data_IF_667435994027
#
_entry.id   IF_667435994027
#
_cell.length_a   1.000
_cell.length_b   1.000
_cell.length_c   1.000
_cell.angle_alpha   90.00
_cell.angle_beta   90.00
_cell.angle_gamma   90.00
#
_symmetry.space_group_name_H-M   'P 1'
#
loop_
_entity.id
_entity.type
_entity.pdbx_description
1 polymer ?
#
# COMPACT_ATOMS: atom_id res chain seq x y z
N UNK A 1 -16.76 -14.67 7.48
CA UNK A 1 -17.99 -13.62 8.97
C UNK A 1 -17.25 -12.47 8.80
N UNK A 2 -17.88 -11.37 8.87
CA UNK A 2 -17.39 -9.97 8.55
C UNK A 2 -17.72 -9.58 10.21
N UNK A 3 -17.28 -8.66 10.82
CA UNK A 3 -17.95 -8.04 11.74
C UNK A 3 -17.41 -7.15 11.81
N UNK A 4 -18.55 -5.57 12.04
CA UNK A 4 -18.54 -4.23 11.70
C UNK A 4 -17.85 -3.36 13.51
N UNK A 5 -17.22 -3.02 13.63
CA UNK A 5 -16.95 -2.43 14.48
C UNK A 5 -16.79 -0.93 14.57
N UNK A 6 -17.90 -0.01 14.73
CA UNK A 6 -18.47 0.95 14.65
C UNK A 6 -17.87 1.80 15.87
N UNK A 7 -16.17 2.24 15.67
CA UNK A 7 -16.43 4.14 16.44
C UNK A 7 -15.26 4.85 15.56
N UNK A 8 -14.36 4.44 14.44
CA UNK A 8 -13.56 5.28 13.93
C UNK A 8 -13.56 4.18 12.12
N UNK A 9 -14.16 4.67 11.22
CA UNK A 9 -14.69 3.92 10.13
C UNK A 9 -13.45 3.17 9.70
N UNK A 10 -13.63 1.66 10.37
CA UNK A 10 -12.45 0.56 9.56
C UNK A 10 -13.88 0.01 8.61
N UNK A 11 -13.09 -0.14 7.12
CA UNK A 11 -14.16 -0.83 6.47
C UNK A 11 -13.53 -1.76 6.11
N UNK A 12 -13.76 -3.09 6.06
CA UNK A 12 -13.79 -4.50 6.30
C UNK A 12 -14.83 -4.91 4.54
N UNK A 13 -13.99 -5.39 3.25
CA UNK A 13 -14.79 -5.33 2.50
C UNK A 13 -15.30 -7.33 1.99
N UNK A 14 -16.83 -7.04 2.39
CA UNK A 14 -17.27 -7.81 1.79
C UNK A 14 -19.20 -7.05 1.59
N UNK A 15 -18.69 -5.54 1.38
CA UNK A 15 -20.16 -4.65 0.85
C UNK A 15 -20.70 -5.03 -0.37
N UNK A 16 -21.59 -5.63 -1.23
CA UNK A 16 -22.35 -5.11 -2.06
C UNK A 16 -23.09 -3.98 -2.08
N UNK A 17 -23.21 -3.54 -3.34
CA UNK A 17 -23.88 -2.17 -3.84
C UNK A 17 -25.33 -1.64 -3.02
N UNK A 18 -25.68 -1.24 -2.34
CA UNK A 18 -24.80 0.20 -2.60
C UNK A 18 -23.99 0.77 -1.45
N UNK A 19 -22.65 1.40 -1.92
CA UNK A 19 -21.76 1.91 -0.97
C UNK A 19 -22.31 3.26 -0.16
N UNK A 20 -21.92 3.14 1.16
CA UNK A 20 -22.46 4.56 1.75
C UNK A 20 -21.62 5.87 1.33
N UNK A 21 -22.23 6.77 1.46
CA UNK A 21 -22.12 8.16 1.21
C UNK A 21 -20.76 8.64 1.61
N UNK A 22 -19.39 8.85 1.02
CA UNK A 22 -18.04 8.47 1.66
C UNK A 22 -18.09 10.02 1.79
N UNK A 23 -17.17 10.46 3.54
CA UNK A 23 -17.22 11.66 3.99
C UNK A 23 -15.71 12.51 3.62
N UNK A 24 -14.79 11.23 3.16
CA UNK A 24 -13.57 10.88 3.26
C UNK A 24 -12.87 11.18 1.60
N UNK A 25 -11.68 12.03 1.84
CA UNK A 25 -11.81 11.65 -0.18
C UNK A 25 -10.34 10.87 -0.37
N UNK A 26 -9.69 10.53 0.08
CA UNK A 26 -8.06 9.62 -0.03
C UNK A 26 -8.58 8.39 0.75
N UNK A 27 -7.58 7.62 0.20
CA UNK A 27 -7.74 5.83 0.87
C UNK A 27 -6.43 5.65 1.16
N UNK A 28 -6.39 5.19 2.26
CA UNK A 28 -4.47 4.84 2.33
C UNK A 28 -5.27 3.18 2.60
N UNK A 29 -4.72 2.53 1.69
CA UNK A 29 -4.42 0.73 1.47
C UNK A 29 -3.11 0.22 2.59
N UNK A 30 -3.40 -0.55 3.81
CA UNK A 30 -2.34 -1.22 4.33
C UNK A 30 -2.59 -2.56 4.41
N UNK A 31 -1.55 -3.41 3.75
CA UNK A 31 -1.27 -4.89 3.42
C UNK A 31 -1.56 -5.89 4.85
N UNK A 32 -0.77 -5.15 5.93
CA UNK A 32 -0.71 -6.10 7.31
C UNK A 32 -1.52 -5.85 8.28
N UNK A 33 -2.13 -7.11 8.77
CA UNK A 33 -3.19 -6.67 9.69
C UNK A 33 -2.99 -5.95 10.72
N UNK A 34 -1.76 -6.13 11.58
CA UNK A 34 -1.33 -5.73 12.58
C UNK A 34 -0.67 -4.11 12.72
N UNK A 35 -0.23 -3.90 11.50
CA UNK A 35 -0.05 -2.28 11.17
C UNK A 35 -1.23 -1.42 10.57
N UNK A 36 -2.46 -2.26 10.55
CA UNK A 36 -3.72 -1.59 10.34
C UNK A 36 -4.35 -1.69 11.64
N UNK A 37 -4.24 -2.57 13.00
CA UNK A 37 -4.55 -2.72 14.12
C UNK A 37 -4.12 -1.25 14.59
N UNK A 38 -2.45 -0.69 14.00
CA UNK A 38 -1.63 0.64 14.21
C UNK A 38 -1.62 1.44 13.58
N UNK A 39 -3.29 1.80 12.77
CA UNK A 39 -3.06 2.61 11.31
C UNK A 39 -2.28 4.08 12.08
N UNK A 40 -2.72 4.15 12.83
CA UNK A 40 -1.97 5.65 13.91
C UNK A 40 -0.43 6.00 13.13
N UNK A 41 -0.02 5.02 13.87
CA UNK A 41 1.54 4.65 13.42
C UNK A 41 1.67 4.85 12.30
N UNK A 42 1.43 3.70 11.52
CA UNK A 42 1.24 3.77 9.95
C UNK A 42 1.36 5.39 9.07
N UNK A 43 0.24 6.16 9.90
CA UNK A 43 -0.27 7.10 9.19
C UNK A 43 1.31 8.29 9.23
N UNK A 44 1.39 8.17 11.07
CA UNK A 44 2.43 9.26 11.33
C UNK A 44 3.82 8.47 10.42
N UNK A 45 4.15 7.68 10.17
CA UNK A 45 5.38 7.20 9.33
C UNK A 45 5.50 8.01 8.37
N UNK A 46 4.13 7.41 7.23
CA UNK A 46 3.52 7.79 6.21
C UNK A 46 3.95 9.44 6.01
N UNK A 47 3.55 10.53 6.92
CA UNK A 47 3.71 12.10 6.65
C UNK A 47 5.21 12.26 7.19
N UNK A 48 5.63 11.39 8.07
CA UNK A 48 7.30 11.81 7.97
C UNK A 48 8.23 11.09 7.30
N UNK A 49 7.97 10.34 6.54
CA UNK A 49 9.09 9.71 5.69
C UNK A 49 8.44 9.18 4.22
N UNK A 50 7.45 9.41 4.28
CA UNK A 50 6.76 9.23 2.68
C UNK A 50 5.74 9.98 1.80
N UNK A 51 5.91 11.37 2.08
CA UNK A 51 5.29 12.74 2.30
C UNK A 51 3.57 12.85 1.75
N UNK A 52 3.11 11.95 2.52
CA UNK A 52 1.60 12.11 2.48
C UNK A 52 1.72 13.55 3.86
N UNK A 53 1.15 14.13 2.80
CA UNK A 53 0.48 15.89 3.49
C UNK A 53 -1.71 16.49 3.40
N UNK A 54 -1.59 14.78 3.57
CA UNK A 54 -3.43 14.96 3.65
C UNK A 54 -3.42 14.85 5.10
N UNK A 55 -4.71 15.18 5.60
CA UNK A 55 -4.74 15.37 6.80
C UNK A 55 -5.58 13.91 7.16
N UNK A 56 -5.76 13.06 8.75
CA UNK A 56 -5.77 12.08 8.74
C UNK A 56 -7.87 11.89 9.04
N UNK A 57 -8.29 13.09 8.93
CA UNK A 57 -9.79 12.99 8.55
C UNK A 57 -10.32 12.90 7.40
N UNK A 58 -8.92 13.20 6.28
CA UNK A 58 -9.56 13.32 5.08
C UNK A 58 -9.00 11.67 4.38
N UNK A 59 -8.71 10.96 5.05
CA UNK A 59 -8.04 9.42 4.65
C UNK A 59 -8.79 8.83 5.52
N UNK A 60 -9.47 8.09 4.89
CA UNK A 60 -10.30 6.15 4.70
C UNK A 60 -9.05 5.35 4.79
N UNK A 61 -8.58 4.60 5.80
CA UNK A 61 -7.58 3.51 6.23
C UNK A 61 -8.22 1.87 5.82
N UNK A 62 -7.47 1.42 4.87
CA UNK A 62 -8.26 0.79 4.58
C UNK A 62 -7.39 -0.77 4.67
N UNK A 63 -7.38 -2.02 5.14
CA UNK A 63 -7.33 -3.25 5.61
C UNK A 63 -6.64 -4.25 4.21
N UNK A 64 -6.16 -4.15 3.71
CA UNK A 64 -5.59 -5.48 2.49
C UNK A 64 -5.66 -6.47 3.27
N UNK A 65 -6.14 -7.58 3.49
CA UNK A 65 -5.83 -9.03 3.43
C UNK A 65 -4.89 -9.42 2.47
N UNK A 66 -3.67 -9.64 2.19
CA UNK A 66 -2.81 -10.25 1.13
C UNK A 66 -2.77 -10.08 -0.61
N UNK A 67 -3.41 -10.78 -0.72
CA UNK A 67 -4.06 -11.48 -2.50
C UNK A 67 -5.34 -11.29 -2.71
N UNK A 68 -5.84 -10.75 -1.32
CA UNK A 68 -7.38 -10.26 -1.72
C UNK A 68 -7.78 -9.10 -1.63
N UNK A 69 -6.96 -7.92 -1.99
CA UNK A 69 -6.95 -6.38 -2.64
C UNK A 69 -7.25 -7.15 -4.57
N UNK A 70 -6.41 -7.68 -4.32
CA UNK A 70 -6.63 -7.94 -6.04
C UNK A 70 -8.04 -8.59 -6.35
N UNK A 71 -8.82 -9.36 -5.55
CA UNK A 71 -10.20 -9.37 -5.60
C UNK A 71 -10.61 -8.12 -6.17
N UNK A 72 -11.44 -8.40 -7.33
CA UNK A 72 -12.15 -7.29 -8.16
C UNK A 72 -13.54 -6.74 -7.28
N UNK A 73 -13.69 -7.33 -6.16
CA UNK A 73 -14.55 -6.53 -5.23
C UNK A 73 -14.01 -5.00 -4.90
N UNK A 74 -12.84 -4.74 -4.46
CA UNK A 74 -12.49 -3.55 -3.84
C UNK A 74 -12.16 -2.59 -5.01
N UNK A 75 -11.79 -3.15 -5.91
CA UNK A 75 -11.76 -1.83 -6.86
C UNK A 75 -12.56 -0.49 -7.36
N UNK A 76 -13.81 -0.73 -7.63
CA UNK A 76 -15.02 -0.49 -7.79
C UNK A 76 -15.20 0.91 -6.52
N UNK A 77 -15.29 0.19 -5.29
CA UNK A 77 -15.13 0.66 -3.93
C UNK A 77 -13.61 1.94 -3.99
N UNK A 78 -12.43 1.72 -4.51
CA UNK A 78 -11.41 2.48 -4.56
C UNK A 78 -11.87 3.65 -5.76
N UNK A 79 -12.57 2.92 -6.67
CA UNK A 79 -12.48 4.16 -7.90
C UNK A 79 -13.54 5.26 -6.98
N UNK A 80 -14.11 5.16 -6.39
CA UNK A 80 -15.25 6.13 -5.58
C UNK A 80 -14.34 7.41 -4.91
N UNK A 81 -13.04 7.59 -4.32
CA UNK A 81 -12.33 7.99 -4.17
C UNK A 81 -12.20 9.22 -5.05
N UNK A 82 -12.69 10.59 -4.53
CA UNK A 82 -12.25 11.33 -5.48
C UNK A 82 -10.91 11.77 -5.43
N UNK A 83 -9.95 11.83 -4.17
CA UNK A 83 -8.50 12.01 -3.86
C UNK A 83 -7.97 10.82 -3.97
N UNK A 84 -6.84 10.82 -3.67
CA UNK A 84 -5.57 9.79 -3.99
C UNK A 84 -5.81 8.31 -3.12
N UNK A 85 -5.48 7.23 -3.82
CA UNK A 85 -5.25 5.71 -3.02
C UNK A 85 -3.90 5.39 -2.88
N UNK A 86 -3.47 5.28 -1.94
CA UNK A 86 -2.34 5.56 -0.87
C UNK A 86 -1.95 4.16 -0.71
N UNK A 87 -1.26 3.52 -1.13
CA UNK A 87 -0.61 1.75 -0.86
C UNK A 87 0.46 2.02 -0.34
N UNK A 88 0.11 1.88 0.88
CA UNK A 88 1.33 1.66 1.76
C UNK A 88 1.51 -0.03 2.25
N UNK A 89 2.64 -0.94 1.27
CA UNK A 89 2.99 -2.09 0.95
C UNK A 89 4.51 -2.52 1.25
N UNK A 90 4.94 -3.79 1.58
CA UNK A 90 5.93 -4.60 1.79
C UNK A 90 6.95 -3.82 0.73
N UNK A 91 8.19 -3.48 0.75
CA UNK A 91 9.04 -3.05 -0.24
C UNK A 91 9.50 -4.73 -0.77
N UNK A 92 8.69 -5.27 -1.95
CA UNK A 92 9.32 -6.48 -2.09
C UNK A 92 8.87 -6.64 -3.61
N UNK A 93 8.78 -7.89 -4.19
CA UNK A 93 8.10 -8.54 -5.23
C UNK A 93 6.51 -8.69 -5.12
N UNK A 94 6.16 -9.07 -4.14
CA UNK A 94 4.76 -9.52 -3.46
C UNK A 94 3.52 -7.78 -3.60
N UNK A 95 4.23 -6.94 -3.08
CA UNK A 95 3.78 -5.20 -3.00
C UNK A 95 3.83 -4.83 -4.12
N UNK A 96 4.88 -5.03 -5.19
CA UNK A 96 4.52 -4.41 -5.98
C UNK A 96 3.63 -5.52 -7.08
N UNK A 97 3.70 -6.31 -7.09
CA UNK A 97 2.51 -7.45 -7.46
C UNK A 97 1.12 -6.51 -7.16
N UNK A 98 0.80 -6.85 -6.18
CA UNK A 98 -0.92 -6.03 -5.43
C UNK A 98 -0.70 -4.94 -6.42
N UNK A 99 0.26 -3.61 -5.95
CA UNK A 99 -0.10 -2.56 -7.03
C UNK A 99 -0.19 -2.65 -8.30
N UNK A 100 -0.05 -3.79 -8.95
CA UNK A 100 0.28 -3.82 -10.12
C UNK A 100 -0.73 -4.33 -11.13
N UNK A 101 -1.61 -4.95 -9.78
CA UNK A 101 -2.98 -5.61 -9.89
C UNK A 101 -3.87 -4.47 -9.56
N UNK A 102 -3.74 -3.89 -8.71
CA UNK A 102 -4.38 -2.41 -8.31
C UNK A 102 -4.57 -1.63 -9.90
N UNK A 103 -3.98 -1.20 -10.81
CA UNK A 103 -4.04 -0.52 -11.70
C UNK A 103 -4.24 -1.36 -12.32
N UNK A 104 -4.25 -2.55 -13.33
CA UNK A 104 -4.82 -3.24 -13.90
C UNK A 104 -6.24 -3.77 -13.88
N UNK A 105 -6.42 -4.18 -12.35
CA UNK A 105 -8.34 -3.59 -12.01
C UNK A 105 -9.20 -2.53 -12.31
N UNK A 106 -8.24 -1.29 -13.05
CA UNK A 106 -8.36 0.26 -13.14
C UNK A 106 -8.93 1.13 -12.14
N UNK A 107 -7.75 1.13 -11.53
CA UNK A 107 -7.55 2.08 -10.67
C UNK A 107 -6.45 3.24 -11.31
N UNK A 108 -6.57 4.43 -11.07
CA UNK A 108 -5.92 5.38 -12.41
C UNK A 108 -4.95 6.06 -11.91
N UNK A 109 -3.68 5.60 -12.35
CA UNK A 109 -2.47 5.56 -11.92
C UNK A 109 -1.91 6.55 -11.65
N UNK A 110 -2.63 7.93 -12.05
CA UNK A 110 -2.00 9.42 -11.36
C UNK A 110 -2.52 9.47 -10.13
N UNK A 111 -3.77 8.79 -9.89
CA UNK A 111 -4.15 9.12 -8.59
C UNK A 111 -3.91 7.88 -7.18
N UNK A 112 -3.22 6.74 -8.24
CA UNK A 112 -2.90 5.32 -7.24
C UNK A 112 -1.32 5.64 -6.92
N UNK A 113 -0.71 5.94 -5.47
CA UNK A 113 0.43 5.64 -5.34
C UNK A 113 1.32 4.95 -4.40
N UNK A 114 2.36 4.32 -4.78
CA UNK A 114 3.24 3.53 -3.86
C UNK A 114 3.78 4.11 -3.06
N UNK A 115 3.68 4.51 -1.55
CA UNK A 115 4.20 4.54 -0.70
C UNK A 115 5.49 4.52 -0.56
N UNK A 116 6.67 5.00 -0.83
CA UNK A 116 7.60 4.59 0.00
C UNK A 116 8.22 5.70 0.50
N UNK A 117 9.13 5.29 1.86
CA UNK A 117 10.39 6.35 2.73
C UNK A 117 11.39 7.08 1.76
N UNK A 118 11.80 8.16 2.45
CA UNK A 118 12.40 8.58 1.30
C UNK A 118 13.82 7.86 2.01
N UNK A 119 14.20 7.40 3.54
CA UNK A 119 15.56 6.85 3.51
C UNK A 119 15.44 4.97 3.16
N UNK A 120 14.62 4.95 1.87
CA UNK A 120 14.34 3.41 1.53
C UNK A 120 15.70 2.51 1.41
N UNK A 121 16.65 3.17 0.96
CA UNK A 121 17.94 2.55 0.61
C UNK A 121 19.15 2.58 1.68
N UNK A 122 18.53 3.43 3.30
CA UNK A 122 19.05 2.60 4.49
C UNK A 122 18.51 1.88 4.94
N UNK A 123 17.00 1.31 4.65
CA UNK A 123 15.93 0.17 5.30
C UNK A 123 16.78 -1.10 4.20
N UNK A 124 16.74 -1.06 3.53
CA UNK A 124 17.41 -2.12 2.41
C UNK A 124 18.71 -2.30 2.47
N UNK A 125 19.80 -1.11 2.96
CA UNK A 125 20.81 -1.80 3.49
C UNK A 125 21.26 -2.21 4.19
N UNK A 126 20.45 -2.16 5.49
CA UNK A 126 19.93 -2.92 6.88
C UNK A 126 19.10 -3.98 6.87
N UNK A 127 18.36 -4.25 5.58
CA UNK A 127 17.60 -5.64 6.13
C UNK A 127 18.65 -6.51 5.61
N UNK A 128 18.25 -7.59 6.63
CA UNK A 128 18.17 -8.85 6.61
C UNK A 128 17.65 -10.46 5.61
N UNK A 129 16.54 -9.67 5.17
CA UNK A 129 15.64 -10.53 4.11
C UNK A 129 16.06 -10.36 2.75
N UNK A 130 16.68 -11.26 2.39
CA UNK A 130 17.11 -11.31 0.83
C UNK A 130 15.92 -11.65 -0.17
N UNK A 131 16.08 -11.17 -1.25
CA UNK A 131 15.23 -11.33 -2.71
C UNK A 131 16.27 -12.65 -3.33
N UNK A 132 15.29 -13.78 -4.16
CA UNK A 132 15.73 -14.86 -4.19
C UNK A 132 15.78 -14.33 -6.08
N UNK A 133 16.93 -15.04 -6.30
CA UNK A 133 17.28 -14.62 -7.79
C UNK A 133 15.85 -14.49 -8.80
N UNK A 134 15.05 -15.53 -8.43
CA UNK A 134 13.87 -16.05 -9.25
C UNK A 134 12.66 -14.58 -8.81
N UNK A 135 12.84 -14.41 -8.31
CA UNK A 135 11.92 -13.09 -7.97
C UNK A 135 12.70 -11.69 -7.97
N UNK A 136 13.89 -11.58 -8.35
CA UNK A 136 14.76 -10.48 -8.77
C UNK A 136 14.25 -10.82 -10.37
N UNK A 137 14.51 -12.00 -11.01
CA UNK A 137 14.16 -11.78 -12.49
C UNK A 137 12.53 -12.06 -12.76
N UNK A 138 11.44 -12.03 -11.91
CA UNK A 138 10.00 -11.81 -12.25
C UNK A 138 9.56 -10.34 -12.04
N UNK A 139 10.45 -9.28 -11.11
CA UNK A 139 10.72 -8.08 -11.39
C UNK A 139 10.87 -7.25 -12.69
N UNK A 140 11.44 -8.05 -13.40
CA UNK A 140 11.61 -7.59 -15.12
C UNK A 140 10.10 -7.61 -15.47
N UNK A 141 9.32 -8.26 -15.38
CA UNK A 141 8.28 -7.92 -15.77
C UNK A 141 7.15 -7.19 -15.32
N UNK A 142 7.29 -6.15 -14.23
CA UNK A 142 6.80 -5.18 -13.71
C UNK A 142 7.38 -4.03 -14.06
N UNK A 143 8.01 -4.39 -14.45
CA UNK A 143 8.99 -2.54 -15.36
C UNK A 143 7.89 -1.79 -16.01
N UNK A 144 7.88 -0.34 -15.91
CA UNK A 144 6.78 0.35 -16.81
C UNK A 144 5.51 0.83 -16.22
N UNK A 145 5.12 0.08 -15.12
CA UNK A 145 4.20 0.58 -14.54
C UNK A 145 4.05 1.88 -13.74
N UNK A 146 4.99 2.14 -13.41
CA UNK A 146 4.98 3.88 -13.41
C UNK A 146 6.45 4.41 -12.73
N UNK A 147 6.96 5.44 -12.96
CA UNK A 147 8.23 6.00 -12.82
C UNK A 147 8.35 5.62 -11.14
N UNK A 148 7.89 5.61 -10.47
CA UNK A 148 7.90 5.50 -8.84
C UNK A 148 7.88 3.63 -8.95
N UNK A 149 7.43 3.07 -9.34
CA UNK A 149 7.68 1.65 -9.26
C UNK A 149 8.96 0.85 -9.97
N UNK A 150 9.32 1.83 -10.85
CA UNK A 150 10.52 1.52 -11.95
C UNK A 150 12.03 2.21 -10.80
N UNK A 151 11.82 2.63 -10.06
CA UNK A 151 12.70 3.41 -9.36
C UNK A 151 12.58 2.43 -8.07
N UNK A 152 11.58 1.65 -7.28
CA UNK A 152 11.53 0.53 -6.39
C UNK A 152 12.42 -0.48 -6.87
N UNK A 153 12.09 -0.59 -8.07
CA UNK A 153 12.25 -2.37 -8.84
C UNK A 153 13.85 -1.92 -9.09
N UNK A 154 14.84 -0.69 -9.13
CA UNK A 154 15.72 -0.65 -9.37
C UNK A 154 16.77 -0.41 -7.96
N UNK A 155 16.34 -0.13 -6.99
CA UNK A 155 16.74 -0.01 -5.31
C UNK A 155 16.67 -1.69 -4.89
N UNK A 156 15.85 -2.34 -5.58
CA UNK A 156 15.27 -3.65 -5.10
C UNK A 156 16.48 -4.60 -5.66
N UNK A 157 17.27 -4.65 -6.95
CA UNK A 157 18.23 -5.28 -8.06
C UNK A 157 19.17 -4.59 -7.26
N UNK A 158 19.27 -3.04 -6.76
CA UNK A 158 20.68 -2.88 -6.23
C UNK A 158 21.09 -3.80 -4.58
N UNK A 159 20.33 -3.46 -3.46
CA UNK A 159 20.17 -4.05 -2.66
C UNK A 159 20.08 -5.60 -2.60
N UNK A 160 19.33 -6.21 -3.27
CA UNK A 160 18.78 -7.32 -2.78
C UNK A 160 18.34 -8.03 -1.56
N UNK A 161 17.51 -6.80 -1.18
CA UNK A 161 17.21 -7.24 0.27
C UNK A 161 15.69 -6.72 0.01
N UNK A 162 14.34 -7.08 0.93
CA UNK A 162 13.27 -6.40 0.89
C UNK A 162 12.83 -5.68 2.11
N UNK A 163 11.58 -5.25 2.32
CA UNK A 163 11.08 -4.15 3.65
C UNK A 163 9.70 -4.43 4.01
N UNK A 164 10.05 -5.10 5.59
CA UNK A 164 8.41 -5.40 5.50
C UNK A 164 7.87 -4.07 6.01
N UNK A 165 6.47 -4.09 6.12
CA UNK A 165 5.54 -3.06 6.60
C UNK A 165 5.97 -2.58 8.07
N UNK A 166 5.94 -4.23 8.74
CA UNK A 166 6.61 -3.69 10.40
C UNK A 166 7.47 -3.11 10.73
N UNK A 167 8.47 -2.70 10.03
CA UNK A 167 9.76 -2.05 10.13
C UNK A 167 9.25 -0.41 10.17
N UNK A 168 7.88 -0.22 9.43
CA UNK A 168 7.36 1.31 9.40
C UNK A 168 6.73 1.66 11.15
N UNK A 169 6.70 0.21 12.09
CA UNK A 169 6.38 0.69 13.21
C UNK A 169 7.11 1.27 14.05
N UNK A 170 8.62 0.41 14.02
CA UNK A 170 9.59 -0.01 14.63
C UNK A 170 10.04 1.44 14.87
N UNK A 171 9.79 2.48 16.40
CA UNK A 171 10.78 3.71 16.41
C UNK A 171 11.75 4.62 16.05
N UNK A 172 11.80 5.39 15.83
CA UNK A 172 12.84 6.31 15.51
C UNK A 172 13.88 6.48 15.01
#
# INVERSE_FOLDING_TARGET
MIQLLQSHTITYYGVRPPYPARRKKHAMIIENLECFLDFRAVYQFAVQHCGVEYPEEDIEFIWAAGNGISNRLIIPYLQLFSGSVLCILDVDPGGITIYANLLSGGLAAQKTHYLTPDDLGERLHRSRRKISTEDLDALSRLHGLSPQVDKIISVLRHYRTTVEQESYRAHG
#
